data_IF_402322915793
#
_entry.id   IF_402322915793
#
_cell.length_a   1.000
_cell.length_b   1.000
_cell.length_c   1.000
_cell.angle_alpha   90.00
_cell.angle_beta   90.00
_cell.angle_gamma   90.00
#
_symmetry.space_group_name_H-M   'P 1'
#
loop_
_entity.id
_entity.type
_entity.pdbx_description
1 polymer ?
#
# COMPACT_ATOMS: atom_id res chain seq x y z
N UNK A 1 -10.17 20.42 12.79
CA UNK A 1 -9.79 18.82 12.09
C UNK A 1 -8.86 19.27 11.30
N UNK A 2 -7.69 18.20 11.47
CA UNK A 2 -6.43 19.04 10.63
C UNK A 2 -6.50 18.43 8.93
N UNK A 3 -5.79 18.91 8.49
CA UNK A 3 -6.00 18.52 6.95
C UNK A 3 -5.79 17.25 6.44
N UNK A 4 -4.97 16.55 7.27
CA UNK A 4 -4.10 15.30 7.34
C UNK A 4 -5.55 14.36 7.61
N UNK A 5 -5.77 14.59 8.56
CA UNK A 5 -7.41 13.94 8.98
C UNK A 5 -8.55 14.24 8.28
N UNK A 6 -8.60 15.10 7.43
CA UNK A 6 -9.81 15.44 6.56
C UNK A 6 -9.53 14.31 5.76
N UNK A 7 -8.31 14.36 4.80
CA UNK A 7 -7.66 13.64 3.48
C UNK A 7 -7.46 12.18 4.27
N UNK A 8 -7.70 12.00 5.03
CA UNK A 8 -7.31 10.65 5.52
C UNK A 8 -9.08 9.60 5.75
N UNK A 9 -9.80 10.56 6.41
CA UNK A 9 -10.82 9.82 6.41
C UNK A 9 -12.03 10.11 5.10
N UNK A 10 -11.93 11.56 4.15
CA UNK A 10 -12.67 11.55 3.28
C UNK A 10 -12.17 10.72 1.71
N UNK A 11 -10.50 10.09 1.79
CA UNK A 11 -10.04 9.89 0.59
C UNK A 11 -9.87 8.70 1.10
N UNK A 12 -8.47 8.49 1.99
CA UNK A 12 -8.10 6.74 2.49
C UNK A 12 -8.14 5.98 2.81
N UNK A 13 -9.41 6.33 3.40
CA UNK A 13 -9.74 5.18 4.36
C UNK A 13 -11.09 4.69 3.22
N UNK A 14 -12.17 5.36 3.00
CA UNK A 14 -12.93 4.72 1.83
C UNK A 14 -12.42 4.03 0.78
N UNK A 15 -11.01 4.43 -0.05
CA UNK A 15 -10.74 4.02 -1.21
C UNK A 15 -10.02 2.70 -0.41
N UNK A 16 -9.22 2.79 0.41
CA UNK A 16 -9.02 1.01 1.05
C UNK A 16 -9.87 -0.06 1.16
N UNK A 17 -10.77 0.71 1.92
CA UNK A 17 -12.27 -0.30 2.32
C UNK A 17 -13.00 -0.80 0.90
N UNK A 18 -12.91 -0.03 -0.07
CA UNK A 18 -13.36 -0.45 -1.55
C UNK A 18 -12.23 -1.50 -1.84
N UNK A 19 -11.22 -1.32 -1.59
CA UNK A 19 -10.12 -2.45 -2.11
C UNK A 19 -9.95 -3.50 -1.25
N UNK A 20 -10.34 -3.49 0.01
CA UNK A 20 -10.88 -4.60 0.92
C UNK A 20 -12.39 -5.19 0.84
N UNK A 21 -12.59 -4.78 0.31
CA UNK A 21 -14.43 -5.39 0.04
C UNK A 21 -14.39 -5.97 -1.11
N UNK A 22 -13.12 -6.03 -2.27
CA UNK A 22 -12.62 -6.64 -3.69
C UNK A 22 -11.45 -6.28 -4.04
N UNK A 23 -10.56 -7.42 -3.17
CA UNK A 23 -9.53 -7.74 -2.80
C UNK A 23 -9.11 -8.43 -4.43
N UNK A 24 -9.76 -8.92 -5.46
CA UNK A 24 -9.52 -8.72 -6.82
C UNK A 24 -9.21 -7.87 -7.92
N UNK A 25 -9.14 -6.86 -7.32
CA UNK A 25 -9.79 -5.53 -8.02
C UNK A 25 -8.20 -4.98 -8.34
N UNK A 26 -7.30 -5.45 -9.20
CA UNK A 26 -5.97 -4.55 -9.03
C UNK A 26 -6.09 -3.11 -9.22
N UNK A 27 -6.87 -2.02 -10.13
CA UNK A 27 -6.91 -1.12 -10.24
C UNK A 27 -7.38 -0.25 -8.76
N UNK A 28 -8.36 -0.98 -7.95
CA UNK A 28 -8.32 -0.78 -6.26
C UNK A 28 -7.63 -0.63 -5.44
N UNK A 29 -6.51 -2.17 -5.94
CA UNK A 29 -5.18 -1.90 -4.98
C UNK A 29 -4.20 -0.91 -5.34
N UNK A 30 -3.96 -0.37 -6.81
CA UNK A 30 -3.05 0.20 -6.92
C UNK A 30 -3.54 1.64 -6.22
N UNK A 31 -5.07 2.47 -6.35
CA UNK A 31 -5.29 3.20 -6.03
C UNK A 31 -4.83 3.66 -4.61
N UNK A 32 -5.17 2.43 -3.59
CA UNK A 32 -4.48 1.80 -2.43
C UNK A 32 -3.66 2.25 -2.13
N UNK A 33 -2.71 1.43 -2.76
CA UNK A 33 -1.05 1.93 -2.39
C UNK A 33 -1.16 3.73 -2.53
N UNK A 34 -1.43 4.07 -3.35
CA UNK A 34 -1.05 5.52 -4.10
C UNK A 34 -1.51 6.46 -2.79
N UNK A 35 -3.04 6.26 -2.00
CA UNK A 35 -3.48 7.44 -1.56
C UNK A 35 -3.04 6.93 -0.30
N UNK A 36 -2.35 5.76 -0.01
CA UNK A 36 -1.57 5.98 1.52
C UNK A 36 -0.32 6.20 1.42
N UNK A 37 0.28 6.09 0.20
CA UNK A 37 1.51 6.78 -0.08
C UNK A 37 1.59 8.44 0.15
N UNK A 38 0.55 8.92 -0.82
CA UNK A 38 0.03 10.29 -0.36
C UNK A 38 0.19 11.20 0.56
N UNK A 39 -0.18 9.86 1.47
CA UNK A 39 -0.73 10.49 3.29
C UNK A 39 0.23 11.08 4.07
N UNK A 40 1.90 10.70 3.44
CA UNK A 40 3.02 11.29 4.02
C UNK A 40 3.01 12.81 3.28
N UNK A 41 2.79 13.34 1.79
CA UNK A 41 2.67 14.32 2.01
C UNK A 41 1.95 15.61 2.45
N UNK A 42 0.62 14.89 2.87
CA UNK A 42 -0.68 15.46 3.99
C UNK A 42 0.01 15.76 5.19
N UNK A 43 0.69 14.83 5.76
CA UNK A 43 1.08 14.72 7.09
C UNK A 43 2.60 15.98 7.38
N UNK A 44 3.37 15.64 6.28
CA UNK A 44 4.89 16.38 5.83
C UNK A 44 4.26 17.96 6.35
N UNK A 45 3.81 18.16 5.29
CA UNK A 45 3.20 19.28 5.15
C UNK A 45 2.42 20.23 6.35
N UNK A 46 1.73 19.50 6.98
CA UNK A 46 0.88 19.78 8.08
C UNK A 46 1.75 19.84 9.49
N UNK A 47 2.60 18.98 9.35
CA UNK A 47 3.77 19.06 10.93
C UNK A 47 5.06 19.83 10.33
N UNK A 48 5.05 20.36 8.90
CA UNK A 48 6.09 21.27 8.66
C UNK A 48 7.23 20.39 8.80
N UNK A 49 7.52 19.02 8.59
CA UNK A 49 8.60 18.52 8.25
C UNK A 49 9.28 18.00 6.77
N UNK A 50 10.32 17.47 6.70
CA UNK A 50 11.28 17.41 5.41
C UNK A 50 10.55 15.76 5.15
N UNK A 51 9.84 16.00 4.07
CA UNK A 51 8.86 14.75 3.50
C UNK A 51 10.04 13.56 3.14
N UNK A 52 11.07 13.91 2.19
CA UNK A 52 11.93 12.64 2.00
C UNK A 52 12.62 12.07 2.94
N UNK A 53 12.86 12.93 4.30
CA UNK A 53 13.59 12.13 5.75
C UNK A 53 12.31 11.86 6.02
N UNK A 54 11.17 12.09 6.34
CA UNK A 54 9.65 11.56 6.78
C UNK A 54 9.57 9.83 6.34
N UNK A 55 9.73 9.85 5.10
CA UNK A 55 9.35 8.49 4.33
C UNK A 55 10.72 7.35 4.63
N UNK A 56 11.57 8.37 4.72
CA UNK A 56 12.81 6.93 4.72
C UNK A 56 12.46 6.50 6.33
N UNK A 57 11.83 7.64 7.20
CA UNK A 57 12.04 6.91 8.72
C UNK A 57 10.62 5.85 8.51
N UNK A 58 9.60 6.25 7.72
CA UNK A 58 8.66 5.26 7.65
C UNK A 58 8.92 3.66 7.40
N UNK A 59 9.91 4.32 5.98
CA UNK A 59 10.18 2.50 5.45
C UNK A 59 10.44 2.15 6.44
N UNK A 60 11.84 2.76 7.03
CA UNK A 60 12.87 1.40 7.76
C UNK A 60 12.23 1.05 9.22
N UNK A 61 10.71 1.08 9.99
CA UNK A 61 9.75 1.20 10.62
C UNK A 61 8.87 0.64 10.23
N UNK A 62 8.98 0.23 9.32
CA UNK A 62 7.42 -0.64 8.75
C UNK A 62 7.46 -0.69 7.21
N UNK A 63 7.90 -1.84 7.13
CA UNK A 63 8.20 -2.80 5.59
C UNK A 63 7.40 -2.97 4.89
N UNK A 64 6.26 -2.80 5.37
CA UNK A 64 4.63 -2.52 4.01
C UNK A 64 4.38 -1.47 4.12
N UNK A 65 4.71 -0.17 4.57
CA UNK A 65 4.98 0.96 3.81
C UNK A 65 5.93 0.54 3.13
N UNK A 66 7.44 1.31 3.07
CA UNK A 66 8.22 0.36 1.74
C UNK A 66 7.44 -0.32 0.81
N UNK A 67 6.54 -1.41 1.20
CA UNK A 67 6.26 -2.20 -0.17
C UNK A 67 5.03 -1.51 -0.91
N UNK A 68 4.24 -0.53 0.29
CA UNK A 68 3.35 0.05 -0.56
C UNK A 68 3.82 1.41 -1.24
N UNK A 69 4.99 1.74 -0.75
CA UNK A 69 5.08 3.38 -1.17
C UNK A 69 5.95 3.12 -2.92
N UNK A 70 6.47 1.57 -2.79
CA UNK A 70 7.66 1.12 -4.39
C UNK A 70 6.55 1.02 -5.34
N UNK A 71 5.05 0.10 -5.02
CA UNK A 71 4.11 -0.39 -5.49
C UNK A 71 3.34 1.37 -6.13
N UNK A 72 2.73 2.38 -5.03
CA UNK A 72 2.25 3.56 -5.39
C UNK A 72 3.30 4.15 -6.46
N UNK A 73 4.59 4.15 -6.31
CA UNK A 73 5.47 5.12 -7.18
C UNK A 73 6.00 4.44 -8.70
N UNK A 74 5.91 2.78 -8.72
CA UNK A 74 5.86 2.05 -9.83
C UNK A 74 4.70 2.80 -10.88
N UNK A 75 3.15 2.59 -10.32
CA UNK A 75 2.36 2.87 -10.98
C UNK A 75 2.19 4.21 -11.48
N UNK A 76 2.10 5.49 -10.21
CA UNK A 76 2.61 6.89 -10.62
C UNK A 76 3.65 7.12 -11.98
N UNK A 77 4.95 6.49 -11.88
CA UNK A 77 6.12 6.50 -13.13
C UNK A 77 5.83 5.71 -14.17
N UNK A 78 5.49 4.72 -14.49
CA UNK A 78 5.05 4.19 -15.59
C UNK A 78 6.97 2.40 -15.52
N UNK A 79 7.72 3.25 -14.94
CA UNK A 79 9.21 2.48 -14.43
C UNK A 79 9.82 3.43 -14.06
N UNK A 80 10.23 2.61 -12.62
CA UNK A 80 11.09 3.15 -11.41
C UNK A 80 12.57 3.17 -12.31
N UNK A 81 13.66 4.60 -12.29
CA UNK A 81 15.14 4.30 -12.70
C UNK A 81 15.93 4.19 -11.34
N UNK A 82 15.48 3.71 -10.18
CA UNK A 82 16.07 3.18 -8.80
C UNK A 82 16.75 1.83 -8.77
N UNK A 83 17.87 1.42 -8.67
CA UNK A 83 18.26 -0.30 -8.81
C UNK A 83 18.00 -0.40 -7.60
N UNK A 84 17.35 -0.51 -6.22
CA UNK A 84 17.63 -0.82 -4.66
C UNK A 84 15.74 -0.97 -4.28
N UNK A 85 14.92 -0.61 -5.33
CA UNK A 85 13.36 -1.05 -4.74
C UNK A 85 13.19 -2.46 -5.32
N UNK A 86 12.11 -3.10 -4.80
CA UNK A 86 11.57 -3.98 -4.92
C UNK A 86 10.83 -4.35 -6.18
N UNK A 87 9.95 -3.64 -6.42
CA UNK A 87 9.22 -3.22 -7.47
C UNK A 87 9.41 -2.22 -8.31
N UNK A 88 9.45 -2.65 -9.76
CA UNK A 88 10.21 -1.50 -10.81
C UNK A 88 9.12 -1.02 -11.41
N UNK A 89 7.83 -1.38 -12.19
CA UNK A 89 6.78 -1.44 -13.00
C UNK A 89 5.51 -2.02 -12.47
N UNK A 90 4.30 -1.34 -12.86
CA UNK A 90 3.15 -1.70 -12.29
C UNK A 90 3.11 -2.90 -12.99
N UNK A 91 3.18 -3.17 -13.81
CA UNK A 91 3.00 -4.63 -14.38
C UNK A 91 3.58 -5.62 -14.06
N UNK A 92 4.16 -5.15 -13.02
CA UNK A 92 4.78 -6.52 -12.13
C UNK A 92 3.59 -6.73 -10.71
N UNK A 93 2.31 -5.62 -10.78
CA UNK A 93 1.07 -6.03 -10.15
C UNK A 93 0.06 -6.97 -10.57
N UNK A 94 0.11 -7.67 -10.60
CA UNK A 94 -0.49 -8.98 -11.02
C UNK A 94 -2.16 -9.58 -9.94
N UNK A 95 -2.90 -10.74 -10.59
CA UNK A 95 -3.71 -11.29 -9.78
C UNK A 95 -3.42 -12.87 -9.81
N UNK A 96 -3.65 -13.59 -9.11
CA UNK A 96 -3.71 -15.31 -9.35
C UNK A 96 -4.93 -15.04 -10.36
N UNK A 97 -4.85 -16.02 -11.95
CA UNK A 97 -5.87 -16.21 -12.18
C UNK A 97 -7.03 -17.30 -11.85
N UNK A 98 -8.27 -16.86 -11.81
CA UNK A 98 -8.89 -18.00 -11.51
C UNK A 98 -9.52 -19.24 -11.69
N UNK A 99 -9.34 -20.06 -10.84
CA UNK A 99 -9.54 -21.14 -10.69
C UNK A 99 -11.16 -21.49 -12.03
N UNK A 100 -10.91 -21.75 -12.95
CA UNK A 100 -11.82 -22.18 -13.91
C UNK A 100 -11.13 -23.63 -14.96
N UNK A 101 -9.65 -24.02 -14.81
CA UNK A 101 -9.60 -24.66 -15.89
C UNK A 101 -8.39 -26.16 -15.19
N UNK A 102 -7.87 -26.53 -13.88
CA UNK A 102 -7.26 -26.99 -13.49
C UNK A 102 -8.30 -28.39 -12.46
N UNK A 103 -7.88 -29.59 -13.34
CA UNK A 103 -8.51 -30.73 -12.48
C UNK A 103 -7.60 -30.89 -10.33
N UNK A 104 -9.01 -30.95 -9.90
CA UNK A 104 -8.62 -31.09 -8.55
C UNK A 104 -7.48 -31.89 -8.21
N UNK A 105 -6.53 -31.77 -7.22
CA UNK A 105 -5.76 -32.92 -7.04
C UNK A 105 -4.48 -32.21 -6.52
N UNK A 106 -4.43 -32.47 -4.63
CA UNK A 106 -2.81 -32.39 -3.83
C UNK A 106 -2.46 -30.70 -3.85
N UNK A 107 -2.56 -30.73 -2.54
CA UNK A 107 -1.70 -29.74 -1.77
C UNK A 107 -2.05 -28.18 -1.05
N UNK A 108 -2.73 -28.11 -0.05
CA UNK A 108 -2.32 -27.36 0.93
C UNK A 108 -2.08 -25.83 0.78
N UNK A 109 -2.88 -25.02 0.09
CA UNK A 109 -2.91 -23.67 -0.54
C UNK A 109 -3.90 -23.39 -0.77
N UNK A 110 -5.08 -23.10 0.05
CA UNK A 110 -6.12 -22.19 -0.07
C UNK A 110 -5.73 -21.15 -0.57
N UNK A 111 -5.67 -21.19 -2.23
CA UNK A 111 -5.21 -19.94 -3.24
C UNK A 111 -6.04 -19.35 -3.10
N UNK A 112 -5.92 -18.28 -2.75
CA UNK A 112 -6.27 -16.83 -2.00
C UNK A 112 -6.01 -16.16 -3.43
N UNK A 113 -7.19 -15.83 -4.48
CA UNK A 113 -7.03 -15.04 -5.30
C UNK A 113 -6.37 -13.44 -5.04
N UNK A 114 -5.51 -12.86 -5.00
CA UNK A 114 -5.72 -12.03 -4.28
C UNK A 114 -4.41 -10.87 -5.39
N UNK A 115 -4.28 -9.94 -5.52
CA UNK A 115 -3.69 -8.86 -5.65
C UNK A 115 -2.32 -8.58 -5.07
N UNK A 116 -1.37 -9.12 -5.86
CA UNK A 116 0.01 -9.39 -5.59
C UNK A 116 1.29 -8.88 -6.63
N UNK A 117 2.50 -8.39 -6.03
CA UNK A 117 3.31 -7.84 -6.84
C UNK A 117 4.68 -9.08 -6.83
N UNK A 118 5.35 -9.14 -8.07
CA UNK A 118 6.46 -10.16 -8.27
C UNK A 118 7.54 -9.06 -7.76
N UNK A 119 8.66 -9.84 -6.95
CA UNK A 119 9.60 -9.08 -6.55
C UNK A 119 10.76 -9.44 -7.16
N UNK A 120 11.69 -8.68 -7.31
CA UNK A 120 13.19 -8.99 -8.25
C UNK A 120 13.92 -10.45 -7.73
N UNK A 121 13.43 -10.94 -6.88
CA UNK A 121 13.88 -12.27 -6.57
C UNK A 121 12.88 -13.55 -7.01
N UNK A 122 12.04 -12.78 -7.11
CA UNK A 122 10.94 -13.45 -7.76
C UNK A 122 10.34 -14.15 -7.17
N UNK A 123 9.71 -14.04 -5.71
CA UNK A 123 8.81 -13.76 -5.17
C UNK A 123 7.55 -12.87 -4.98
N UNK A 124 6.52 -13.67 -4.58
CA UNK A 124 5.34 -13.03 -4.45
C UNK A 124 5.11 -12.33 -2.97
N UNK A 125 4.83 -10.69 -3.12
CA UNK A 125 4.33 -10.13 -1.93
C UNK A 125 2.96 -9.83 -2.32
N UNK A 126 1.95 -10.35 -1.50
CA UNK A 126 0.51 -9.70 -1.01
C UNK A 126 0.13 -8.59 -0.73
N UNK A 127 -0.87 -7.69 -1.78
CA UNK A 127 -0.86 -6.15 -1.88
C UNK A 127 -1.98 -5.96 -0.46
N UNK A 128 -2.63 -6.94 -0.44
CA UNK A 128 -3.71 -6.62 0.86
C UNK A 128 -3.39 -6.66 1.99
N UNK A 129 -2.55 -7.72 2.82
CA UNK A 129 -1.98 -7.26 3.97
C UNK A 129 -1.39 -6.43 4.26
N UNK A 130 -0.24 -5.83 3.20
CA UNK A 130 0.49 -4.58 3.48
C UNK A 130 -0.62 -3.54 3.62
N UNK A 131 -1.17 -3.39 2.17
CA UNK A 131 -2.19 -1.86 2.62
C UNK A 131 -3.16 -1.70 4.27
N UNK A 132 -3.19 -2.92 4.67
CA UNK A 132 -4.43 -3.06 5.93
C UNK A 132 -3.66 -2.63 6.71
N UNK A 133 -1.53 -3.18 6.77
CA UNK A 133 -1.33 -2.67 7.96
C UNK A 133 -0.50 -1.14 7.68
N UNK A 134 -0.64 -0.62 6.98
CA UNK A 134 -0.24 1.18 6.47
C UNK A 134 -1.48 1.63 6.82
N UNK A 135 -2.68 1.04 6.54
CA UNK A 135 -3.80 1.75 6.98
C UNK A 135 -3.85 1.97 8.68
N UNK A 136 -3.47 1.14 9.11
CA UNK A 136 -3.64 0.59 10.67
C UNK A 136 -2.61 1.97 11.36
N UNK A 137 -1.34 1.41 10.79
CA UNK A 137 -0.23 2.70 10.98
C UNK A 137 -0.73 3.93 10.49
N UNK A 138 -1.53 4.55 9.84
CA UNK A 138 -1.91 5.78 9.63
C UNK A 138 -3.15 5.93 11.06
N UNK A 139 -3.72 5.49 11.24
CA UNK A 139 -4.86 5.53 12.08
C UNK A 139 -4.28 5.51 13.35
N UNK A 140 -3.72 4.67 13.75
CA UNK A 140 -2.80 4.85 15.05
C UNK A 140 -1.72 6.60 15.39
N UNK A 141 -0.87 6.59 14.04
CA UNK A 141 -0.22 8.08 14.04
C UNK A 141 -1.42 9.25 14.13
N UNK A 142 -2.51 9.36 13.26
CA UNK A 142 -3.65 10.36 13.56
C UNK A 142 -4.22 9.99 15.28
N UNK A 143 -4.63 8.97 15.47
CA UNK A 143 -4.85 9.18 16.90
C UNK A 143 -4.06 9.44 18.08
N UNK A 144 -2.47 8.91 17.84
CA UNK A 144 -1.90 9.35 18.56
C UNK A 144 -1.53 11.18 18.90
N UNK A 145 -1.88 11.89 17.86
CA UNK A 145 -1.98 13.27 17.77
C UNK A 145 -3.09 13.76 18.40
N UNK A 146 -4.74 13.42 18.29
CA UNK A 146 -5.17 13.71 19.27
C UNK A 146 -5.15 13.90 20.36
N UNK A 147 -4.52 12.59 20.82
CA UNK A 147 -4.33 11.97 22.58
C UNK A 147 -3.26 13.20 23.53
N UNK A 148 -2.65 14.07 22.40
CA UNK A 148 -1.80 15.08 22.88
C UNK A 148 -1.99 16.65 23.17
N UNK A 149 -2.68 16.96 24.16
CA UNK A 149 -3.16 18.03 24.58
C UNK A 149 -2.00 19.47 24.33
N UNK A 150 -2.04 20.23 23.53
CA UNK A 150 -1.37 21.79 23.76
C UNK A 150 -1.28 22.15 24.69
#
# INVERSE_FOLDING_TARGET
MSSATVFFNSIVKPTVEEFIASPLNIRRGLLSAIVLNQMTDYWTIEKGCNLKNYRNQLSKNNPDYSFVNDVADATKHAQLTNKSRQVHDSSQVTRTPGLFDAPFGYGFFAEACIVFAILNDGTEKPLLPAVESVLKMWEEILRSCLETPS
#
